data_IF_594028599152
#
_entry.id   IF_594028599152
#
_cell.length_a   1.000
_cell.length_b   1.000
_cell.length_c   1.000
_cell.angle_alpha   90.00
_cell.angle_beta   90.00
_cell.angle_gamma   90.00
#
_symmetry.space_group_name_H-M   'P 1'
#
loop_
_entity.id
_entity.type
_entity.pdbx_description
1 polymer ?
#
# COMPACT_ATOMS: atom_id res chain seq x y z
N UNK A 1 -23.41 50.93 -16.43
CA UNK A 1 -23.44 49.92 -15.78
C UNK A 1 -22.39 48.83 -16.17
N UNK A 2 -21.52 48.10 -16.14
CA UNK A 2 -20.83 47.26 -16.53
C UNK A 2 -20.22 45.82 -15.31
N UNK A 3 -21.17 44.80 -15.29
CA UNK A 3 -21.14 44.13 -14.57
C UNK A 3 -20.17 42.74 -14.73
N UNK A 4 -19.00 43.13 -13.70
CA UNK A 4 -17.83 42.28 -14.16
C UNK A 4 -18.10 40.86 -13.59
N UNK A 5 -18.43 39.71 -14.06
CA UNK A 5 -18.88 38.46 -13.68
C UNK A 5 -17.44 38.05 -13.76
N UNK A 6 -16.67 37.95 -12.00
CA UNK A 6 -15.65 37.20 -11.66
C UNK A 6 -15.92 35.87 -11.44
N UNK A 7 -16.02 35.06 -12.27
CA UNK A 7 -16.21 33.91 -12.14
C UNK A 7 -14.89 32.80 -11.02
N UNK A 8 -14.88 32.56 -10.19
CA UNK A 8 -13.95 32.10 -9.32
C UNK A 8 -14.29 30.84 -9.61
N UNK A 9 -13.56 29.91 -10.54
CA UNK A 9 -13.04 28.46 -10.46
C UNK A 9 -12.59 28.24 -9.34
N UNK A 10 -13.19 27.84 -8.20
CA UNK A 10 -12.87 26.90 -7.10
C UNK A 10 -12.56 25.68 -7.69
N UNK A 11 -11.09 25.25 -8.20
CA UNK A 11 -11.06 23.98 -8.24
C UNK A 11 -10.78 23.55 -7.10
N UNK A 12 -11.25 22.66 -6.64
CA UNK A 12 -11.61 21.80 -5.12
C UNK A 12 -10.36 20.69 -5.75
N UNK A 13 -9.14 20.64 -5.32
CA UNK A 13 -8.30 20.15 -5.49
C UNK A 13 -8.33 19.06 -4.48
N UNK A 14 -9.24 18.32 -4.92
CA UNK A 14 -9.74 16.66 -4.41
C UNK A 14 -7.63 15.86 -4.27
N UNK A 15 -7.24 16.18 -3.12
CA UNK A 15 -5.41 15.44 -2.64
C UNK A 15 -6.28 14.31 -3.36
N UNK A 16 -5.76 13.39 -4.18
CA UNK A 16 -5.51 12.00 -4.41
C UNK A 16 -4.64 11.90 -3.60
N UNK A 17 -5.09 10.39 -2.62
CA UNK A 17 -4.19 9.86 -1.70
C UNK A 17 -2.65 8.53 -2.48
N UNK A 18 -1.75 8.47 -2.16
CA UNK A 18 -0.84 7.79 -2.76
C UNK A 18 -1.70 6.12 -3.29
N UNK A 19 -2.50 5.77 -2.85
CA UNK A 19 -3.09 4.82 -2.96
C UNK A 19 -3.83 4.78 -4.50
N UNK A 20 -4.44 5.75 -4.28
CA UNK A 20 -5.41 6.53 -5.83
C UNK A 20 -4.27 6.65 -7.20
N UNK A 21 -3.54 7.36 -6.98
CA UNK A 21 -2.23 7.75 -7.57
C UNK A 21 -1.66 6.16 -8.21
N UNK A 22 -1.32 5.63 -7.28
CA UNK A 22 -0.72 4.50 -7.97
C UNK A 22 -1.38 3.75 -8.69
N UNK A 23 -2.44 3.37 -8.57
CA UNK A 23 -3.94 2.25 -8.85
C UNK A 23 -4.12 3.59 -10.43
N UNK A 24 -4.04 4.80 -10.44
CA UNK A 24 -4.04 5.21 -11.82
C UNK A 24 -3.22 4.70 -12.91
N UNK A 25 -2.07 4.99 -11.94
CA UNK A 25 -0.13 4.56 -12.81
C UNK A 25 -0.59 3.29 -13.28
N UNK A 26 -0.95 2.41 -12.68
CA UNK A 26 -1.25 0.76 -12.99
C UNK A 26 -2.29 0.47 -13.73
N UNK A 27 -3.38 1.56 -14.03
CA UNK A 27 -4.56 1.78 -14.96
C UNK A 27 -5.41 0.59 -13.96
N UNK A 28 -4.98 0.44 -12.73
CA UNK A 28 -6.23 -0.74 -12.05
C UNK A 28 -7.30 0.14 -11.72
N UNK A 29 -7.99 -0.41 -10.95
CA UNK A 29 -9.27 -0.30 -10.17
C UNK A 29 -8.93 -0.27 -8.48
N UNK A 30 -9.73 0.83 -8.57
CA UNK A 30 -9.65 1.17 -7.13
C UNK A 30 -11.00 0.56 -6.55
N UNK A 31 -10.77 -0.49 -5.33
CA UNK A 31 -12.13 -1.09 -5.07
C UNK A 31 -12.34 -0.53 -3.60
N UNK A 32 -13.76 -0.32 -2.84
CA UNK A 32 -13.71 -0.29 -0.93
C UNK A 32 -13.50 -0.71 -0.61
N UNK A 33 -14.00 -1.90 -0.90
CA UNK A 33 -13.59 -3.50 0.55
C UNK A 33 -13.50 -4.37 -0.71
N UNK A 34 -12.24 -5.55 -0.18
CA UNK A 34 -11.57 -6.56 -0.91
C UNK A 34 -11.70 -8.22 -0.31
N UNK A 35 -12.32 -8.67 -1.25
CA UNK A 35 -12.74 -10.37 -1.27
C UNK A 35 -11.54 -10.64 -0.67
N UNK A 36 -10.60 -11.36 0.14
CA UNK A 36 -9.90 -12.49 -0.15
C UNK A 36 -9.93 -13.49 -1.07
N UNK A 37 -8.89 -13.81 -2.08
CA UNK A 37 -10.00 -15.19 -2.66
C UNK A 37 -9.08 -16.47 -2.22
N UNK A 38 -8.40 -16.65 -1.42
CA UNK A 38 -7.78 -17.92 -1.09
C UNK A 38 -9.19 -18.34 0.54
N UNK A 39 -9.30 -17.31 1.43
CA UNK A 39 -9.80 -17.15 2.28
C UNK A 39 -11.15 -17.02 2.20
N UNK A 40 -12.05 -16.32 1.43
CA UNK A 40 -13.00 -15.58 1.17
C UNK A 40 -12.80 -14.51 2.22
N UNK A 41 -12.11 -14.40 3.00
CA UNK A 41 -12.59 -13.03 4.04
C UNK A 41 -13.08 -11.12 3.42
N UNK A 42 -13.38 -10.96 3.57
CA UNK A 42 -14.08 -9.71 3.03
C UNK A 42 -13.20 -8.54 3.89
N UNK A 43 -12.45 -7.90 3.56
CA UNK A 43 -11.20 -6.82 4.16
C UNK A 43 -12.17 -5.30 3.56
N UNK A 44 -12.85 -4.61 4.66
CA UNK A 44 -13.26 -3.38 4.51
C UNK A 44 -12.10 -2.03 4.17
N UNK A 45 -11.32 -2.29 3.46
CA UNK A 45 -10.24 -1.53 2.89
C UNK A 45 -10.23 -1.22 1.95
N UNK A 46 -9.68 0.56 1.25
CA UNK A 46 -9.40 0.38 0.04
C UNK A 46 -8.41 -0.43 -0.91
N UNK A 47 -8.54 -0.87 -1.76
CA UNK A 47 -7.50 -1.75 -2.40
C UNK A 47 -7.70 -1.70 -4.02
N UNK A 48 -6.34 -1.52 -4.78
CA UNK A 48 -5.88 -1.01 -5.90
C UNK A 48 -5.68 -2.60 -6.30
N UNK A 49 -6.61 -2.96 -7.18
CA UNK A 49 -6.40 -3.99 -8.14
C UNK A 49 -6.14 -3.87 -9.63
N UNK A 50 -5.15 -4.34 -10.13
CA UNK A 50 -4.04 -4.59 -11.33
C UNK A 50 -4.28 -5.69 -12.44
N UNK A 51 -3.25 -5.27 -13.29
CA UNK A 51 -2.91 -6.29 -13.91
C UNK A 51 -1.44 -6.31 -14.01
N UNK A 52 -0.29 -7.17 -13.60
CA UNK A 52 0.94 -6.96 -13.74
C UNK A 52 1.27 -7.22 -15.75
N UNK A 53 2.62 -6.99 -15.66
CA UNK A 53 3.25 -6.99 -17.54
C UNK A 53 3.16 -8.19 -17.75
N UNK A 54 2.28 -9.78 -17.04
CA UNK A 54 2.41 -10.79 -17.61
C UNK A 54 0.78 -11.45 -17.80
N UNK A 55 0.19 -10.61 -17.28
CA UNK A 55 -1.53 -10.66 -17.21
C UNK A 55 -1.97 -11.23 -16.10
N UNK A 56 -0.94 -11.32 -15.19
CA UNK A 56 -1.38 -11.42 -13.66
C UNK A 56 -2.34 -10.67 -12.83
N UNK A 57 -3.15 -10.96 -12.52
CA UNK A 57 -4.07 -10.15 -11.31
C UNK A 57 -2.95 -9.70 -10.25
N UNK A 58 -3.17 -8.87 -9.83
CA UNK A 58 -2.47 -8.00 -8.51
C UNK A 58 -2.69 -7.01 -7.61
N UNK A 59 -2.79 -7.17 -6.23
CA UNK A 59 -3.70 -6.47 -5.59
C UNK A 59 -2.78 -5.57 -3.95
N UNK A 60 -2.99 -4.12 -3.70
CA UNK A 60 -2.53 -3.28 -3.12
C UNK A 60 -3.29 -2.76 -2.00
N UNK A 61 -3.09 -2.29 -0.91
CA UNK A 61 -3.92 -1.59 -0.38
C UNK A 61 -2.93 -0.48 0.60
N UNK A 62 -1.54 -0.43 0.24
CA UNK A 62 -0.90 0.42 0.58
C UNK A 62 -0.87 0.59 2.16
N UNK A 63 0.04 1.83 2.60
CA UNK A 63 -0.11 1.91 4.01
C UNK A 63 -1.54 2.33 5.20
N UNK A 64 -2.23 1.36 5.18
CA UNK A 64 -3.33 1.31 5.75
C UNK A 64 -3.29 1.59 7.63
N UNK A 65 -2.12 1.33 8.00
CA UNK A 65 -2.29 1.36 9.18
C UNK A 65 -1.38 3.10 10.11
N UNK A 66 -1.60 2.98 11.18
CA UNK A 66 -0.63 4.33 11.74
C UNK A 66 0.98 4.32 11.20
N UNK A 67 0.74 5.39 10.77
CA UNK A 67 2.88 5.44 10.16
C UNK A 67 3.23 6.83 10.84
N UNK A 68 2.50 7.13 11.48
CA UNK A 68 3.29 8.82 12.67
C UNK A 68 3.59 9.81 12.04
N UNK A 69 2.68 10.31 10.82
CA UNK A 69 3.24 11.15 10.25
C UNK A 69 4.29 10.71 8.47
N UNK A 70 4.45 9.17 8.57
CA UNK A 70 5.16 9.50 7.49
C UNK A 70 4.83 8.49 6.51
N UNK A 71 3.47 8.49 6.19
CA UNK A 71 2.95 7.76 4.61
C UNK A 71 3.64 7.67 4.15
N UNK A 72 4.14 8.81 3.53
CA UNK A 72 4.27 9.19 1.96
C UNK A 72 5.83 8.46 1.83
N UNK A 73 6.98 8.41 3.07
CA UNK A 73 7.99 8.04 2.77
C UNK A 73 7.86 6.22 3.05
N UNK A 74 6.88 5.84 3.83
CA UNK A 74 6.63 4.15 3.73
C UNK A 74 5.59 3.37 2.48
N UNK A 75 5.19 4.77 1.60
CA UNK A 75 4.21 4.21 0.57
C UNK A 75 5.05 3.22 -0.28
N UNK A 76 5.78 2.72 -0.64
CA UNK A 76 7.07 2.04 -1.52
C UNK A 76 6.83 0.64 -0.63
N UNK A 77 7.30 1.08 0.64
CA UNK A 77 7.61 -0.28 1.24
C UNK A 77 6.10 -1.07 1.97
N UNK A 78 5.08 -0.27 2.46
CA UNK A 78 3.72 -0.72 2.40
C UNK A 78 3.49 -1.69 0.94
N UNK A 79 3.29 -1.13 -0.42
CA UNK A 79 3.02 -1.62 -1.51
C UNK A 79 3.85 -3.12 -1.84
N UNK A 80 5.21 -2.99 -1.10
CA UNK A 80 6.29 -4.15 -1.38
C UNK A 80 5.83 -5.15 -0.78
N UNK A 81 5.46 -4.73 0.74
CA UNK A 81 5.15 -5.33 1.33
C UNK A 81 3.54 -6.11 1.03
N UNK A 82 2.66 -5.47 0.57
CA UNK A 82 1.20 -5.95 0.20
C UNK A 82 1.54 -7.23 -0.94
N UNK A 83 2.27 -6.60 -1.74
CA UNK A 83 3.06 -7.59 -2.91
C UNK A 83 3.31 -8.85 -2.94
N UNK A 84 4.12 -9.10 -1.78
CA UNK A 84 4.64 -10.08 -0.87
C UNK A 84 3.96 -10.49 -0.26
N UNK A 85 2.77 -10.18 0.70
CA UNK A 85 1.98 -10.51 1.58
C UNK A 85 0.74 -11.46 0.61
N UNK A 86 0.24 -11.36 -0.35
CA UNK A 86 -0.50 -11.43 -1.26
C UNK A 86 -0.09 -12.50 -1.61
N UNK A 87 1.14 -12.27 -2.76
CA UNK A 87 1.61 -13.55 -3.48
C UNK A 87 2.45 -14.39 -3.64
N UNK A 88 3.61 -14.13 -2.88
CA UNK A 88 4.91 -14.69 -2.56
C UNK A 88 4.28 -15.69 -1.70
N UNK A 89 3.81 -16.27 -1.14
CA UNK A 89 3.55 -17.41 -0.15
C UNK A 89 3.20 -18.87 -1.23
N UNK A 90 2.24 -18.14 -2.33
CA UNK A 90 2.17 -19.05 -3.40
C UNK A 90 2.95 -19.18 -4.69
N UNK A 91 3.82 -18.02 -4.56
CA UNK A 91 5.07 -18.08 -5.59
C UNK A 91 6.18 -18.65 -5.36
N UNK A 92 6.99 -18.11 -4.55
CA UNK A 92 8.11 -18.55 -3.73
C UNK A 92 8.32 -19.04 -2.27
N UNK A 93 7.17 -18.88 -1.40
CA UNK A 93 6.77 -20.03 -0.38
C UNK A 93 7.40 -18.59 0.57
N UNK A 94 7.88 -17.45 0.41
CA UNK A 94 8.08 -16.42 1.11
C UNK A 94 7.08 -16.42 2.61
N UNK A 95 7.35 -16.39 3.91
CA UNK A 95 6.70 -16.45 5.12
C UNK A 95 6.32 -14.70 5.43
N UNK A 96 5.17 -15.11 6.24
CA UNK A 96 5.02 -13.95 6.79
C UNK A 96 5.84 -12.93 7.19
N UNK A 97 6.85 -13.52 8.19
CA UNK A 97 8.03 -12.80 8.82
C UNK A 97 8.99 -12.54 7.77
N UNK A 98 9.09 -13.00 6.41
CA UNK A 98 10.08 -12.09 5.54
C UNK A 98 9.64 -10.94 4.87
N UNK A 99 8.14 -11.05 4.67
CA UNK A 99 7.25 -10.07 4.17
C UNK A 99 7.65 -8.85 4.78
N UNK A 100 7.07 -8.95 6.39
CA UNK A 100 7.67 -7.87 6.91
C UNK A 100 8.92 -7.43 7.32
N UNK A 101 9.79 -8.23 6.91
CA UNK A 101 11.19 -7.86 6.95
C UNK A 101 11.29 -7.04 6.27
N UNK A 102 10.98 -7.45 4.86
CA UNK A 102 11.40 -6.85 3.84
C UNK A 102 10.62 -5.31 3.17
N UNK A 103 9.08 -5.20 4.45
CA UNK A 103 8.77 -3.69 4.96
C UNK A 103 10.01 -2.72 5.33
N UNK A 104 10.19 -3.34 6.57
CA UNK A 104 11.20 -3.09 7.65
C UNK A 104 12.42 -2.35 6.92
N UNK A 105 12.92 -2.89 6.13
CA UNK A 105 14.14 -2.79 5.20
C UNK A 105 14.04 -1.37 4.29
N UNK A 106 13.11 -2.01 3.54
CA UNK A 106 12.71 -0.69 2.67
C UNK A 106 12.30 0.44 3.31
N UNK A 107 11.40 0.32 4.66
CA UNK A 107 11.02 1.64 4.79
C UNK A 107 12.18 2.47 5.86
N UNK A 108 13.20 1.39 6.46
CA UNK A 108 14.38 2.06 7.15
C UNK A 108 15.14 3.08 6.03
N UNK A 109 15.25 2.42 4.86
CA UNK A 109 15.82 3.32 3.72
C UNK A 109 15.69 4.44 3.49
N UNK A 110 14.06 4.24 3.18
CA UNK A 110 13.26 5.57 2.63
C UNK A 110 13.37 6.21 4.05
N UNK A 111 13.56 6.34 4.97
CA UNK A 111 13.79 7.10 6.33
C UNK A 111 15.25 7.85 6.02
N UNK A 112 16.67 7.09 5.57
CA UNK A 112 17.33 7.68 5.63
C UNK A 112 17.94 8.83 4.31
N UNK A 113 16.81 8.35 2.99
CA UNK A 113 17.03 9.52 1.92
C UNK A 113 16.14 10.43 2.22
N UNK A 114 14.91 10.27 2.71
CA UNK A 114 13.35 11.05 2.53
C UNK A 114 13.35 12.21 3.86
N UNK A 115 12.99 10.98 4.97
CA UNK A 115 12.92 11.81 6.25
C UNK A 115 14.08 13.20 7.23
N UNK A 116 12.86 14.17 7.25
CA UNK A 116 13.96 15.40 8.15
C UNK A 116 14.33 14.88 9.27
N UNK A 117 13.63 14.04 9.94
CA UNK A 117 13.89 13.62 11.22
C UNK A 117 13.88 11.81 10.86
N UNK A 118 15.43 11.68 10.62
CA UNK A 118 15.45 9.69 10.10
C UNK A 118 15.43 8.85 11.62
N UNK A 119 15.67 9.26 12.44
CA UNK A 119 15.66 8.70 14.10
C UNK A 119 14.11 8.32 14.31
N UNK A 120 13.19 9.47 14.44
CA UNK A 120 11.50 9.12 14.28
C UNK A 120 11.17 8.63 13.29
N UNK A 121 11.44 8.98 12.12
CA UNK A 121 11.28 7.98 11.15
C UNK A 121 11.68 6.55 11.30
N UNK A 122 12.89 6.14 11.67
CA UNK A 122 12.66 4.26 11.87
C UNK A 122 12.55 4.12 13.27
N UNK A 123 11.86 4.82 13.93
CA UNK A 123 11.31 4.11 15.41
C UNK A 123 9.81 4.12 14.68
N UNK A 124 8.96 4.90 14.13
CA UNK A 124 7.82 4.56 13.23
C UNK A 124 8.18 2.99 12.16
N UNK A 125 8.76 2.97 11.62
CA UNK A 125 9.23 1.84 10.99
C UNK A 125 8.86 0.57 11.18
N UNK A 126 10.09 0.25 12.69
CA UNK A 126 9.82 -0.67 13.59
C UNK A 126 8.34 -1.43 14.27
N UNK A 127 7.82 0.10 15.09
CA UNK A 127 7.05 0.34 15.19
C UNK A 127 5.52 -0.81 14.46
N UNK A 128 5.51 -0.24 13.27
CA UNK A 128 5.11 -0.87 11.89
C UNK A 128 5.01 -2.29 12.01
N UNK A 129 6.69 -2.57 11.73
CA UNK A 129 6.99 -4.00 11.43
C UNK A 129 6.44 -4.70 13.06
N UNK A 130 6.22 -4.33 14.20
CA UNK A 130 5.99 -4.98 15.57
C UNK A 130 4.45 -5.41 15.20
N UNK A 131 3.84 -4.15 14.93
CA UNK A 131 2.39 -3.88 14.22
C UNK A 131 1.99 -5.28 13.41
N UNK A 132 2.65 -5.24 12.32
CA UNK A 132 2.29 -6.52 11.35
C UNK A 132 2.69 -7.98 11.89
N UNK A 133 3.69 -8.19 12.40
CA UNK A 133 3.69 -9.33 13.27
C UNK A 133 2.49 -9.78 13.96
N UNK A 134 2.11 -9.14 14.96
CA UNK A 134 0.70 -9.11 15.71
C UNK A 134 -0.22 -9.07 14.64
N UNK A 135 -1.15 -8.47 13.91
CA UNK A 135 -2.58 -8.52 13.57
C UNK A 135 -1.86 -8.88 11.66
N UNK A 136 -1.03 -8.71 11.36
CA UNK A 136 -0.97 -9.13 9.76
C UNK A 136 -1.86 -10.95 9.25
N UNK A 137 -1.72 -11.27 10.46
CA UNK A 137 -2.09 -12.69 10.10
C UNK A 137 -3.61 -12.75 9.13
N UNK A 138 -4.70 -12.64 9.37
CA UNK A 138 -6.11 -12.73 8.77
C UNK A 138 -5.72 -12.04 7.00
N UNK A 139 -4.76 -11.30 6.57
CA UNK A 139 -4.79 -11.34 5.33
C UNK A 139 -3.79 -11.72 4.93
N UNK A 140 -2.96 -12.33 5.37
CA UNK A 140 -1.34 -13.13 4.72
C UNK A 140 -2.02 -14.35 3.54
N UNK A 141 -1.07 -14.38 2.68
CA UNK A 141 -2.02 -15.37 1.74
C UNK A 141 -3.06 -14.90 0.87
N UNK A 142 -3.42 -13.95 0.94
CA UNK A 142 -5.13 -13.82 0.54
C UNK A 142 -4.89 -14.13 -0.98
N UNK A 143 -4.14 -14.24 -1.80
CA UNK A 143 -4.26 -14.67 -3.27
C UNK A 143 -4.06 -16.00 -3.30
N UNK A 144 -4.62 -17.04 -4.09
CA UNK A 144 -4.82 -18.35 -4.54
C UNK A 144 -4.13 -18.80 -5.49
N UNK A 145 -3.52 -17.86 -5.91
CA UNK A 145 -2.58 -18.34 -7.08
C UNK A 145 -1.37 -18.03 -6.86
N UNK A 146 -0.18 -18.10 -7.66
CA UNK A 146 1.12 -17.81 -7.80
C UNK A 146 0.78 -16.60 -8.91
N UNK A 147 2.00 -15.50 -8.80
CA UNK A 147 2.26 -14.43 -9.82
C UNK A 147 3.55 -14.19 -10.28
N UNK A 148 3.91 -13.94 -11.50
CA UNK A 148 5.04 -13.79 -12.19
C UNK A 148 5.58 -11.88 -11.33
N UNK A 149 6.92 -11.58 -12.03
CA UNK A 149 7.28 -10.32 -11.54
C UNK A 149 7.86 -9.65 -12.38
#
# INVERSE_FOLDING_TARGET
MRIVLVFLLLSNFAYADQLQDFCREKKGKLLKKYKCPKTKLTLRIRTCEFENQYGDTQFVNGCSGPSGGHKEIFFKACVQHDLCYHHEPSTNGQSRKDCDQLFLNIATKSCETDAKNKQKCKRWAKTMYRALRVIGGPAYHCADQPSNY
#
